data_IF_153077827360
#
_entry.id   IF_153077827360
#
_cell.length_a   1.000
_cell.length_b   1.000
_cell.length_c   1.000
_cell.angle_alpha   90.00
_cell.angle_beta   90.00
_cell.angle_gamma   90.00
#
_symmetry.space_group_name_H-M   'P 1'
#
loop_
_entity.id
_entity.type
_entity.pdbx_description
1 polymer ?
#
# COMPACT_ATOMS: atom_id res chain seq x y z
N UNK A 1 -6.83 -30.10 18.79
CA UNK A 1 -6.74 -28.81 17.55
C UNK A 1 -5.63 -27.80 17.86
N UNK A 2 -4.49 -27.86 17.30
CA UNK A 2 -3.64 -27.01 17.22
C UNK A 2 -3.90 -25.50 16.44
N UNK A 3 -4.00 -24.47 17.31
CA UNK A 3 -4.38 -23.25 16.95
C UNK A 3 -3.44 -23.00 15.45
N UNK A 4 -3.67 -22.41 14.74
CA UNK A 4 -3.20 -22.09 12.98
C UNK A 4 -1.78 -21.14 13.69
N UNK A 5 -0.62 -21.57 13.51
CA UNK A 5 0.51 -20.96 13.98
C UNK A 5 0.17 -19.13 13.79
N UNK A 6 0.62 -18.33 13.98
CA UNK A 6 0.13 -16.86 14.04
C UNK A 6 0.88 -16.55 12.49
N UNK A 7 0.32 -16.06 11.58
CA UNK A 7 0.14 -15.43 10.00
C UNK A 7 1.99 -14.69 10.04
N UNK A 8 2.32 -14.98 9.09
CA UNK A 8 4.10 -14.14 9.17
C UNK A 8 3.67 -12.61 9.23
N UNK A 9 4.00 -11.85 10.41
CA UNK A 9 4.07 -10.07 10.24
C UNK A 9 4.02 -9.52 8.97
N UNK A 10 5.03 -10.17 8.37
CA UNK A 10 5.71 -9.53 6.83
C UNK A 10 5.06 -10.89 6.25
N UNK A 11 5.36 -10.10 4.81
CA UNK A 11 5.32 -11.01 3.32
C UNK A 11 6.35 -10.43 2.27
N UNK A 12 6.54 -11.19 1.70
CA UNK A 12 7.99 -10.36 0.70
C UNK A 12 6.66 -10.11 -0.26
N UNK A 13 7.37 -9.16 -1.59
CA UNK A 13 6.66 -8.68 -2.68
C UNK A 13 6.50 -9.81 -4.23
N UNK A 14 7.29 -10.48 -4.10
CA UNK A 14 7.36 -11.54 -5.25
C UNK A 14 7.33 -13.03 -4.33
N UNK A 15 6.71 -14.07 -4.97
CA UNK A 15 5.51 -13.91 -5.84
C UNK A 15 4.49 -13.10 -5.80
N UNK A 16 4.13 -12.24 -6.82
CA UNK A 16 3.43 -11.85 -7.03
C UNK A 16 1.86 -12.49 -6.46
N UNK A 17 1.61 -13.55 -6.86
CA UNK A 17 0.61 -14.69 -6.67
C UNK A 17 0.23 -14.48 -4.92
N UNK A 18 1.63 -15.05 -4.17
CA UNK A 18 1.59 -15.55 -3.09
C UNK A 18 1.16 -14.40 -2.02
N UNK A 19 2.07 -13.41 -2.62
CA UNK A 19 1.43 -11.68 -1.90
C UNK A 19 0.09 -11.40 -1.99
N UNK A 20 -0.55 -11.67 -2.81
CA UNK A 20 -2.08 -11.76 -2.83
C UNK A 20 -2.64 -12.43 -2.03
N UNK A 21 -2.74 -13.87 -2.01
CA UNK A 21 -2.74 -14.79 -1.32
C UNK A 21 -2.81 -14.34 0.21
N UNK A 22 -1.74 -13.78 0.74
CA UNK A 22 -1.32 -13.43 2.01
C UNK A 22 -1.95 -12.12 2.42
N UNK A 23 -2.06 -11.20 1.14
CA UNK A 23 -3.14 -10.08 1.57
C UNK A 23 -4.68 -9.99 1.90
N UNK A 24 -5.09 -11.30 0.69
CA UNK A 24 -6.00 -11.21 1.09
C UNK A 24 -6.84 -12.34 2.54
N UNK A 25 -5.95 -13.11 2.52
CA UNK A 25 -6.23 -14.20 4.40
C UNK A 25 -5.69 -13.08 4.99
N UNK A 26 -4.80 -12.12 5.36
CA UNK A 26 -3.95 -10.97 6.60
C UNK A 26 -5.53 -9.84 6.32
N UNK A 27 -5.47 -9.56 5.19
CA UNK A 27 -6.35 -8.31 5.31
C UNK A 27 -7.59 -8.48 5.51
N UNK A 28 -7.98 -7.42 6.16
CA UNK A 28 -9.43 -7.53 6.30
C UNK A 28 -10.49 -7.95 5.38
N UNK A 29 -11.64 -8.38 5.94
CA UNK A 29 -12.64 -8.80 5.74
C UNK A 29 -13.32 -7.95 6.69
N UNK A 30 -14.24 -7.06 5.97
CA UNK A 30 -15.43 -5.95 6.68
C UNK A 30 -16.61 -7.18 7.69
N UNK A 31 -16.20 -8.19 7.50
CA UNK A 31 -17.20 -9.28 8.50
C UNK A 31 -17.30 -9.45 9.41
N UNK A 32 -15.84 -9.31 10.46
CA UNK A 32 -15.38 -9.66 11.53
C UNK A 32 -14.27 -9.14 12.04
N UNK A 33 -14.55 -8.21 12.93
CA UNK A 33 -13.68 -7.49 13.40
C UNK A 33 -13.07 -6.15 13.12
N UNK A 34 -12.32 -5.30 14.09
CA UNK A 34 -11.18 -4.44 13.40
C UNK A 34 -10.43 -5.57 12.26
N UNK A 35 -10.42 -4.33 11.04
CA UNK A 35 -9.39 -5.31 10.13
C UNK A 35 -7.64 -4.99 10.59
N UNK A 36 -6.70 -5.60 10.55
CA UNK A 36 -5.12 -5.54 10.28
C UNK A 36 -4.71 -4.28 9.54
N UNK A 37 -4.31 -3.34 9.98
CA UNK A 37 -3.21 -2.71 9.55
C UNK A 37 -2.13 -3.05 8.77
N UNK A 38 -2.31 -2.49 7.61
CA UNK A 38 -0.42 -3.40 6.71
C UNK A 38 -0.44 -1.98 6.32
N UNK A 39 1.30 -2.26 6.45
CA UNK A 39 2.41 -0.95 5.63
C UNK A 39 3.03 -1.07 4.12
N UNK A 40 2.57 -0.62 3.77
CA UNK A 40 2.83 -1.27 2.15
C UNK A 40 3.50 -0.05 1.46
N UNK A 41 4.80 -0.80 0.42
CA UNK A 41 5.44 0.22 0.05
C UNK A 41 5.04 0.47 -1.18
N UNK A 42 4.85 1.31 -1.38
CA UNK A 42 4.08 1.84 -2.74
C UNK A 42 4.83 3.45 -3.88
N UNK A 43 4.98 2.89 -4.78
CA UNK A 43 4.71 3.82 -6.03
C UNK A 43 3.71 4.64 -6.11
N UNK A 44 3.83 5.95 -6.25
CA UNK A 44 2.59 6.62 -6.66
C UNK A 44 3.56 7.69 -7.85
N UNK A 45 2.48 7.33 -8.60
CA UNK A 45 3.15 8.46 -9.90
C UNK A 45 1.91 9.36 -9.80
N UNK A 46 2.34 10.58 -10.09
CA UNK A 46 1.81 11.66 -10.60
C UNK A 46 1.33 12.34 -11.74
N UNK A 47 0.63 13.32 -12.17
CA UNK A 47 0.12 13.98 -13.35
C UNK A 47 1.51 15.05 -13.52
N UNK A 48 1.87 15.51 -14.83
CA UNK A 48 2.80 16.55 -15.18
C UNK A 48 2.35 17.73 -13.96
N UNK A 49 1.59 18.04 -14.09
CA UNK A 49 1.14 19.66 -13.36
C UNK A 49 0.84 19.01 -11.39
N UNK A 50 1.46 17.96 -11.03
CA UNK A 50 1.23 17.23 -10.03
C UNK A 50 -0.32 17.97 -9.01
N UNK A 51 -1.27 18.10 -9.89
CA UNK A 51 -2.49 17.96 -9.18
C UNK A 51 -3.05 16.71 -8.70
N UNK A 52 -3.07 15.81 -8.85
CA UNK A 52 -3.24 14.47 -9.17
C UNK A 52 -2.36 13.32 -9.15
N UNK A 53 -2.91 12.15 -8.71
CA UNK A 53 -2.09 10.93 -8.31
C UNK A 53 -2.85 9.91 -9.42
N UNK A 54 -1.94 10.04 -10.53
CA UNK A 54 -2.13 8.75 -11.93
C UNK A 54 -2.23 7.28 -11.78
N UNK A 55 -1.73 6.76 -11.09
CA UNK A 55 -0.88 5.90 -10.90
C UNK A 55 -0.35 5.56 -9.13
N UNK A 56 -0.62 4.22 -8.76
CA UNK A 56 -0.11 3.89 -7.72
C UNK A 56 0.30 2.07 -7.94
N UNK A 57 1.40 1.39 -7.87
CA UNK A 57 2.07 -0.06 -7.97
C UNK A 57 2.83 -0.51 -6.50
N UNK A 58 2.40 -1.30 -5.81
CA UNK A 58 3.15 -2.04 -4.97
C UNK A 58 4.29 -2.19 -4.77
N UNK A 59 5.20 -2.08 -3.97
CA UNK A 59 6.85 -1.91 -4.30
C UNK A 59 7.26 -1.31 -5.22
N UNK A 60 7.39 -1.69 -6.68
CA UNK A 60 7.87 -1.14 -7.42
C UNK A 60 7.40 -0.81 -8.52
N UNK A 61 7.62 -0.14 -9.55
CA UNK A 61 6.70 0.12 -10.65
C UNK A 61 6.05 -0.88 -11.69
N UNK A 62 6.51 -2.30 -11.60
CA UNK A 62 6.09 -3.36 -11.83
C UNK A 62 5.26 -4.26 -11.38
N UNK A 63 4.98 -3.70 -10.16
CA UNK A 63 4.22 -4.49 -9.27
C UNK A 63 2.48 -4.49 -9.27
N UNK A 64 1.83 -4.92 -8.20
CA UNK A 64 0.89 -4.71 -8.09
C UNK A 64 -0.12 -3.60 -8.38
N UNK A 65 -0.22 -3.13 -9.61
CA UNK A 65 -1.38 -2.26 -8.87
C UNK A 65 -2.18 -1.94 -8.58
N UNK A 66 -2.27 -0.74 -7.94
CA UNK A 66 -3.56 -0.39 -7.09
C UNK A 66 -4.19 0.88 -7.29
N UNK A 67 -5.08 0.51 -6.35
CA UNK A 67 -6.56 1.76 -6.33
C UNK A 67 -6.43 2.20 -4.67
N UNK A 68 -6.13 3.61 -4.85
CA UNK A 68 -5.82 4.00 -3.23
C UNK A 68 -7.10 5.01 -2.59
N UNK A 69 -7.96 4.46 -1.94
CA UNK A 69 -8.81 5.27 -1.44
C UNK A 69 -8.44 5.91 -0.16
N UNK A 70 -8.40 7.29 0.09
CA UNK A 70 -7.71 7.72 0.81
C UNK A 70 -8.92 9.13 1.58
N UNK A 71 -10.16 8.27 1.70
CA UNK A 71 -11.66 8.93 2.40
C UNK A 71 -11.21 8.76 3.79
N UNK A 72 -10.56 7.95 4.47
CA UNK A 72 -10.32 8.12 5.54
C UNK A 72 -8.70 8.43 6.28
N UNK A 73 -8.29 9.11 5.58
CA UNK A 73 -7.03 9.80 5.83
C UNK A 73 -7.53 11.22 6.78
N UNK A 74 -8.52 11.76 6.22
CA UNK A 74 -8.51 13.32 6.72
C UNK A 74 -7.97 14.18 6.09
N UNK A 75 -7.05 13.85 4.98
CA UNK A 75 -5.97 15.01 4.51
C UNK A 75 -5.87 14.06 3.24
N UNK A 76 -6.07 15.11 1.72
CA UNK A 76 -5.82 14.19 0.29
C UNK A 76 -4.81 13.48 0.27
N UNK A 77 -4.42 12.52 0.04
CA UNK A 77 -3.20 11.53 -0.15
C UNK A 77 -1.96 12.56 -0.75
N UNK A 78 -2.77 13.34 -2.00
CA UNK A 78 -1.45 14.00 -3.48
C UNK A 78 -1.16 15.17 -2.57
N UNK A 79 -1.79 16.19 -1.43
CA UNK A 79 -0.82 17.17 -0.87
C UNK A 79 -0.07 16.34 -0.21
N UNK A 80 0.28 15.02 0.43
CA UNK A 80 0.94 14.82 1.34
C UNK A 80 2.56 14.30 0.27
N UNK A 81 1.64 13.78 -0.67
CA UNK A 81 2.63 13.22 -1.72
C UNK A 81 3.87 14.23 -2.31
N UNK A 82 2.83 15.77 -2.33
CA UNK A 82 2.92 16.90 -3.52
C UNK A 82 4.60 17.43 -2.38
N UNK A 83 4.00 17.31 -0.98
CA UNK A 83 4.66 18.02 0.05
C UNK A 83 6.28 17.24 0.41
N UNK A 84 6.37 15.63 -0.02
CA UNK A 84 7.46 14.93 0.51
C UNK A 84 8.21 14.75 -0.57
N UNK A 85 7.89 14.45 -1.82
CA UNK A 85 8.11 13.87 -2.80
C UNK A 85 8.58 14.74 -3.69
N UNK A 86 9.85 14.90 -4.31
CA UNK A 86 11.00 15.73 -5.13
C UNK A 86 9.90 15.98 -6.07
N UNK A 87 10.33 17.08 -6.58
CA UNK A 87 9.20 18.22 -7.33
C UNK A 87 9.53 17.60 -8.78
N UNK A 88 10.93 17.26 -9.24
CA UNK A 88 11.73 16.77 -10.47
C UNK A 88 11.72 15.20 -10.64
N UNK A 89 11.00 14.23 -9.70
CA UNK A 89 10.32 13.22 -10.19
C UNK A 89 9.05 12.74 -10.30
N UNK A 90 8.86 12.14 -11.46
CA UNK A 90 7.10 12.16 -12.16
C UNK A 90 6.54 10.48 -11.14
N UNK A 91 7.43 9.73 -10.41
CA UNK A 91 7.29 8.80 -9.52
C UNK A 91 7.68 8.52 -8.12
N UNK A 92 7.36 8.61 -7.17
CA UNK A 92 7.92 8.70 -5.79
C UNK A 92 7.55 7.43 -4.79
N UNK A 93 8.36 7.05 -4.31
CA UNK A 93 7.90 5.25 -3.61
C UNK A 93 8.05 5.88 -1.80
N UNK A 94 6.73 5.62 -1.38
CA UNK A 94 6.14 6.12 0.30
C UNK A 94 5.76 4.54 0.61
N UNK A 95 5.40 4.61 2.20
CA UNK A 95 5.23 4.04 3.01
C UNK A 95 3.73 4.34 3.15
N UNK A 96 2.73 3.36 2.75
CA UNK A 96 1.45 3.71 3.22
C UNK A 96 1.15 2.90 4.05
N UNK A 97 0.09 3.28 5.52
CA UNK A 97 -0.64 2.10 6.27
C UNK A 97 -1.97 2.26 5.68
N UNK A 98 -2.60 1.22 5.94
CA UNK A 98 -4.13 0.90 5.31
C UNK A 98 -4.66 -0.09 5.16
N UNK A 99 -6.00 -0.74 5.36
CA UNK A 99 -6.42 -1.79 4.88
C UNK A 99 -6.87 -2.19 3.22
N UNK A 100 -6.62 -3.57 3.28
CA UNK A 100 -6.64 -4.06 2.45
C UNK A 100 -7.89 -4.35 2.10
N UNK A 101 -8.71 -4.11 0.79
CA UNK A 101 -9.98 -4.53 0.73
C UNK A 101 -10.21 -5.35 -0.45
N UNK A 102 -9.63 -5.70 -0.87
CA UNK A 102 -9.40 -7.14 -2.30
C UNK A 102 -9.17 -6.38 -3.56
N UNK A 103 -9.41 -7.25 -4.50
CA UNK A 103 -8.77 -6.98 -5.84
C UNK A 103 -10.28 -6.55 -6.91
N UNK A 104 -10.52 -5.13 -6.84
CA UNK A 104 -11.52 -4.98 -7.77
C UNK A 104 -10.83 -4.51 -9.48
N UNK A 105 -11.42 -4.54 -10.62
CA UNK A 105 -10.43 -4.86 -12.19
C UNK A 105 -9.34 -4.75 -12.15
N UNK A 106 -9.23 -6.22 -11.34
CA UNK A 106 -7.23 -6.29 -11.53
C UNK A 106 -6.57 -5.56 -10.76
N UNK A 107 -7.19 -4.79 -9.61
CA UNK A 107 -6.22 -3.85 -9.20
C UNK A 107 -6.32 -4.15 -7.69
N UNK A 108 -5.71 -3.61 -6.85
CA UNK A 108 -5.74 -4.04 -5.71
C UNK A 108 -6.07 -3.06 -4.97
N UNK A 109 -7.35 -3.14 -3.81
CA UNK A 109 -7.85 -1.65 -3.19
C UNK A 109 -7.24 -1.79 -1.90
N UNK A 110 -7.00 -0.39 -1.53
CA UNK A 110 -6.53 -0.22 -0.16
C UNK A 110 -7.03 1.13 0.48
N UNK A 111 -7.50 0.89 1.58
CA UNK A 111 -8.23 2.24 2.51
C UNK A 111 -6.81 2.77 2.87
N UNK A 112 -6.27 4.07 2.49
CA UNK A 112 -4.81 4.52 2.94
C UNK A 112 -5.80 5.41 4.40
N UNK A 113 -5.23 4.88 5.26
CA UNK A 113 -5.06 5.47 7.00
C UNK A 113 -4.21 6.17 7.36
N UNK A 114 -3.47 5.70 6.75
CA UNK A 114 -2.10 6.74 7.10
C UNK A 114 -0.52 7.03 6.01
N UNK A 115 -0.25 8.00 6.03
CA UNK A 115 0.87 7.92 5.30
C UNK A 115 2.40 8.10 6.39
N UNK A 116 3.25 7.17 5.50
CA UNK A 116 4.23 6.56 7.13
C UNK A 116 5.46 7.31 6.34
N UNK A 117 5.69 7.96 5.40
CA UNK A 117 6.67 8.51 4.69
C UNK A 117 7.04 8.44 3.36
N UNK A 118 8.64 8.71 3.38
CA UNK A 118 8.71 8.53 2.08
C UNK A 118 9.96 7.75 1.88
N UNK A 119 10.02 6.77 1.11
CA UNK A 119 11.09 5.57 0.59
C UNK A 119 12.07 5.73 0.11
N UNK A 120 13.66 6.12 0.79
CA UNK A 120 15.00 6.43 0.23
C UNK A 120 15.21 5.08 -0.94
N UNK A 121 16.09 6.26 -2.22
CA UNK A 121 15.94 5.22 -3.09
C UNK A 121 16.66 3.77 -3.00
N UNK A 122 17.59 4.03 -1.82
CA UNK A 122 18.36 2.58 -1.58
C UNK A 122 17.62 1.95 -0.61
N UNK A 123 16.62 2.63 0.31
CA UNK A 123 16.05 1.78 1.29
C UNK A 123 15.31 0.48 0.73
N UNK A 124 15.41 -0.68 1.55
CA UNK A 124 14.58 -1.82 1.61
C UNK A 124 13.21 -1.41 1.69
N UNK A 125 12.62 -1.84 0.58
CA UNK A 125 11.05 -1.76 0.77
C UNK A 125 10.40 -2.74 0.09
N UNK A 126 10.79 -4.08 0.14
CA UNK A 126 10.83 -5.50 -0.61
C UNK A 126 9.98 -6.53 0.22
N UNK A 127 9.00 -5.57 0.99
CA UNK A 127 8.13 -6.44 1.94
C UNK A 127 6.61 -5.88 2.28
N UNK A 128 5.57 -6.17 2.72
CA UNK A 128 4.51 -5.83 3.12
C UNK A 128 4.65 -6.49 4.38
N UNK A 129 4.31 -5.51 5.82
CA UNK A 129 3.77 -5.75 7.20
C UNK A 129 2.67 -5.33 7.83
N UNK A 130 1.84 -6.54 8.86
CA UNK A 130 0.94 -5.70 9.71
C UNK A 130 1.66 -5.31 10.52
N UNK A 131 0.83 -3.84 10.57
CA UNK A 131 1.26 -3.22 11.67
C UNK A 131 0.20 -3.59 13.02
N UNK A 132 0.56 -3.60 14.58
CA UNK A 132 -0.02 -3.96 15.61
C UNK A 132 -0.84 -2.32 15.37
#
# INVERSE_FOLDING_TARGET
MTPPAPAATSHGLEPRADLLAWLTANGGTPDIGTPPRLRLPVVVTMDADRLGITGATLGTADGQALKLDDTALGIALKDRVRQKCPADAPSCRVWLEGVWRGVVDGKGVVQVLKFAGVIAADAAADRVEIVP
#
